data_IF_598368632871
#
_entry.id   IF_598368632871
#
_cell.length_a   1.000
_cell.length_b   1.000
_cell.length_c   1.000
_cell.angle_alpha   90.00
_cell.angle_beta   90.00
_cell.angle_gamma   90.00
#
_symmetry.space_group_name_H-M   'P 1'
#
loop_
_entity.id
_entity.type
_entity.pdbx_description
1 polymer ?
#
# COMPACT_ATOMS: atom_id res chain seq x y z
N UNK A 1 33.21 17.16 -7.88
CA UNK A 1 32.50 18.03 -7.23
C UNK A 1 30.96 17.57 -7.67
N UNK A 2 30.86 17.51 -9.38
CA UNK A 2 29.72 16.95 -9.88
C UNK A 2 28.94 15.69 -9.19
N UNK A 3 29.31 14.81 -8.92
CA UNK A 3 29.65 13.90 -8.57
C UNK A 3 28.67 13.45 -7.09
N UNK A 4 29.21 14.16 -6.30
CA UNK A 4 28.68 14.68 -4.63
C UNK A 4 27.67 15.72 -4.92
N UNK A 5 27.53 16.25 -5.45
CA UNK A 5 26.05 17.10 -5.92
C UNK A 5 24.16 16.08 -6.31
N UNK A 6 25.27 15.19 -6.88
CA UNK A 6 23.88 14.41 -7.36
C UNK A 6 23.93 13.21 -6.76
N UNK A 7 24.76 12.68 -5.78
CA UNK A 7 24.32 12.06 -4.79
C UNK A 7 23.79 12.37 -3.70
N UNK A 8 23.66 13.83 -3.22
CA UNK A 8 23.08 14.53 -2.33
C UNK A 8 21.97 14.99 -2.91
N UNK A 9 21.72 15.22 -3.89
CA UNK A 9 20.13 15.60 -5.00
C UNK A 9 19.05 14.65 -5.22
N UNK A 10 20.17 12.66 -5.27
CA UNK A 10 19.02 11.90 -5.14
C UNK A 10 18.70 11.12 -4.04
N UNK A 11 19.66 11.37 -2.65
CA UNK A 11 19.35 10.73 -1.22
C UNK A 11 18.58 12.15 -0.84
N UNK A 12 18.29 13.16 -1.25
CA UNK A 12 17.11 14.15 -0.91
C UNK A 12 15.80 13.58 -1.32
N UNK A 13 15.82 13.54 -2.78
CA UNK A 13 14.34 12.91 -3.57
C UNK A 13 14.17 11.37 -2.93
N UNK A 14 14.58 10.97 -2.64
CA UNK A 14 14.52 9.46 -2.31
C UNK A 14 13.70 9.75 -0.89
N UNK A 15 14.57 11.10 0.23
CA UNK A 15 13.93 10.27 1.23
C UNK A 15 12.48 11.76 1.24
N UNK A 16 12.37 12.72 0.35
CA UNK A 16 11.18 13.14 0.52
C UNK A 16 10.10 12.60 -0.01
N UNK A 17 10.43 11.56 -0.96
CA UNK A 17 9.33 10.58 -1.60
C UNK A 17 8.75 9.64 -0.44
N UNK A 18 9.79 9.02 0.19
CA UNK A 18 9.92 7.89 1.74
C UNK A 18 8.96 8.99 2.51
N UNK A 19 9.53 10.35 2.82
CA UNK A 19 8.07 11.06 3.96
C UNK A 19 6.75 11.38 3.29
N UNK A 20 6.71 11.11 1.93
CA UNK A 20 5.35 11.85 1.39
C UNK A 20 4.71 10.51 1.77
N UNK A 21 4.96 9.03 0.97
CA UNK A 21 4.67 8.16 1.55
C UNK A 21 4.25 7.81 2.84
N UNK A 22 5.05 7.67 3.75
CA UNK A 22 4.78 7.78 5.57
C UNK A 22 3.20 9.07 5.45
N UNK A 23 3.52 9.86 5.19
CA UNK A 23 2.57 10.98 5.88
C UNK A 23 0.88 10.28 4.75
N UNK A 24 1.12 9.57 3.85
CA UNK A 24 -0.34 9.21 3.21
C UNK A 24 -0.46 7.95 3.98
N UNK A 25 0.53 7.09 4.05
CA UNK A 25 0.22 5.89 4.45
C UNK A 25 -0.87 6.24 6.42
N UNK A 26 0.01 7.10 7.28
CA UNK A 26 -0.48 7.51 8.19
C UNK A 26 -1.70 8.62 8.14
N UNK A 27 -1.93 8.99 7.37
CA UNK A 27 -3.31 9.85 7.24
C UNK A 27 -4.75 8.72 6.63
N UNK A 28 -4.14 7.74 5.88
CA UNK A 28 -5.22 7.08 5.35
C UNK A 28 -5.10 5.58 6.64
N UNK A 29 -4.42 5.55 7.35
CA UNK A 29 -4.57 4.26 8.42
C UNK A 29 -5.50 5.55 9.43
N UNK A 30 -5.01 6.50 10.23
CA UNK A 30 -5.53 7.31 10.96
C UNK A 30 -7.31 7.43 10.48
N UNK A 31 -7.39 7.96 9.25
CA UNK A 31 -8.69 8.01 8.40
C UNK A 31 -10.01 6.46 8.68
N UNK A 32 -9.03 5.21 8.41
CA UNK A 32 -9.42 4.13 8.23
C UNK A 32 -9.47 3.73 9.49
N UNK A 33 -8.95 4.16 10.43
CA UNK A 33 -9.16 2.99 12.27
C UNK A 33 -10.24 4.65 12.70
N UNK A 34 -10.40 5.53 12.39
CA UNK A 34 -11.84 6.55 12.85
C UNK A 34 -13.11 5.66 12.56
N UNK A 35 -13.07 5.82 11.07
CA UNK A 35 -14.36 5.38 10.25
C UNK A 35 -14.53 4.04 10.63
N UNK A 36 -13.82 3.35 11.08
CA UNK A 36 -13.69 1.70 11.53
C UNK A 36 -14.09 1.87 12.99
N UNK A 37 -13.73 2.65 13.83
CA UNK A 37 -14.62 2.47 15.07
C UNK A 37 -15.70 3.09 14.94
N UNK A 38 -15.89 4.44 14.64
CA UNK A 38 -17.44 4.97 14.52
C UNK A 38 -18.65 3.83 13.49
N UNK A 39 -17.82 3.26 12.84
CA UNK A 39 -18.69 1.96 12.47
C UNK A 39 -19.10 1.10 13.35
N UNK A 40 -18.13 0.14 14.26
CA UNK A 40 -18.03 -0.43 15.09
C UNK A 40 -18.98 -0.01 16.72
N UNK A 41 -19.11 0.95 16.73
CA UNK A 41 -19.68 1.71 18.17
C UNK A 41 -21.31 2.11 17.01
N UNK A 42 -21.55 1.69 15.97
CA UNK A 42 -23.13 1.97 16.06
C UNK A 42 -23.53 0.42 15.82
N UNK A 43 -23.24 -0.59 16.49
CA UNK A 43 -23.56 -1.97 16.56
C UNK A 43 -24.39 -2.65 15.78
N UNK A 44 -23.77 -2.99 14.39
CA UNK A 44 -24.41 -4.54 13.62
C UNK A 44 -25.16 -4.16 12.89
N UNK A 45 -25.54 -2.94 12.41
CA UNK A 45 -26.61 -2.57 10.85
C UNK A 45 -25.54 -2.17 10.03
N UNK A 46 -24.47 -2.06 9.34
CA UNK A 46 -23.58 -1.48 8.84
C UNK A 46 -23.95 -2.73 7.11
N UNK A 47 -24.09 -1.86 6.29
CA UNK A 47 -24.22 -2.54 4.99
C UNK A 47 -22.80 -2.84 4.37
N UNK A 48 -22.80 -4.25 4.01
CA UNK A 48 -21.35 -4.51 3.71
C UNK A 48 -20.55 -3.73 2.52
N UNK A 49 -21.44 -3.09 1.67
CA UNK A 49 -20.87 -2.18 1.11
C UNK A 49 -20.06 -0.94 1.69
N UNK A 50 -20.52 -0.77 2.84
CA UNK A 50 -20.00 0.08 3.56
C UNK A 50 -18.58 -0.23 3.76
N UNK A 51 -18.30 -1.18 3.85
CA UNK A 51 -17.19 -1.94 4.45
C UNK A 51 -16.08 -2.31 3.29
N UNK A 52 -16.83 -2.83 2.19
CA UNK A 52 -15.61 -2.91 1.20
C UNK A 52 -15.38 -0.80 0.56
N UNK A 53 -16.25 -0.25 0.72
CA UNK A 53 -15.93 1.11 -0.03
C UNK A 53 -14.92 1.48 0.86
N UNK A 54 -15.25 1.38 2.56
CA UNK A 54 -13.76 1.52 3.20
C UNK A 54 -12.69 0.99 2.42
N UNK A 55 -12.99 -0.55 2.86
CA UNK A 55 -11.16 -1.11 1.80
C UNK A 55 -10.79 -0.74 0.52
N UNK A 56 -11.76 -0.02 -0.32
CA UNK A 56 -11.21 0.44 -1.36
C UNK A 56 -10.43 1.56 -1.25
N UNK A 57 -11.37 2.74 -0.35
CA UNK A 57 -10.70 3.96 0.10
C UNK A 57 -9.20 3.64 0.16
N UNK A 58 -8.92 2.79 1.53
CA UNK A 58 -7.60 2.77 1.96
C UNK A 58 -7.00 1.82 1.30
N UNK A 59 -7.00 1.15 0.53
CA UNK A 59 -6.19 0.90 -0.90
C UNK A 59 -5.65 0.95 -1.82
N UNK A 60 -6.35 2.50 -2.32
CA UNK A 60 -6.17 3.67 -3.60
C UNK A 60 -5.09 4.71 -2.56
N UNK A 61 -5.29 4.78 -1.25
CA UNK A 61 -4.46 5.69 -0.66
C UNK A 61 -2.98 4.43 -0.53
N UNK A 62 -3.20 3.44 -0.27
CA UNK A 62 -2.08 2.88 -0.33
C UNK A 62 -1.00 2.48 -1.49
N UNK A 63 -2.09 2.10 -2.39
CA UNK A 63 -1.43 2.37 -3.65
C UNK A 63 -0.34 3.71 -4.18
N UNK A 64 -0.83 4.67 -4.09
CA UNK A 64 -0.38 5.83 -4.23
C UNK A 64 1.11 5.75 -2.96
N UNK A 65 0.88 6.01 -1.99
CA UNK A 65 2.14 5.65 -1.09
C UNK A 65 3.20 4.80 -1.85
N UNK A 66 2.46 3.20 -1.77
CA UNK A 66 3.16 2.48 -2.63
C UNK A 66 4.39 3.18 -4.14
N UNK A 67 3.40 4.06 -4.75
CA UNK A 67 4.09 4.94 -5.49
C UNK A 67 5.34 5.78 -5.13
N UNK A 68 5.28 6.50 -4.44
CA UNK A 68 6.34 7.29 -3.78
C UNK A 68 7.31 6.47 -3.12
N UNK A 69 7.24 5.87 -2.71
CA UNK A 69 8.19 4.23 -2.02
C UNK A 69 9.15 3.75 -3.64
N UNK A 70 8.14 3.23 -4.59
CA UNK A 70 8.88 2.70 -5.73
C UNK A 70 9.69 3.76 -6.26
N UNK A 71 9.34 5.12 -6.51
CA UNK A 71 10.07 6.16 -6.71
C UNK A 71 11.79 6.49 -5.82
N UNK A 72 11.41 6.30 -4.38
CA UNK A 72 12.54 6.28 -3.77
C UNK A 72 13.54 5.49 -4.19
N UNK A 73 12.94 3.73 -3.83
CA UNK A 73 13.69 2.78 -4.49
C UNK A 73 14.72 3.07 -6.15
N UNK A 74 13.75 3.45 -6.71
CA UNK A 74 14.11 3.90 -8.30
C UNK A 74 15.32 4.97 -8.27
N UNK A 75 15.45 5.96 -7.53
CA UNK A 75 16.33 6.82 -7.25
C UNK A 75 17.44 6.23 -6.29
N UNK A 76 17.52 5.34 -5.60
CA UNK A 76 18.55 5.53 -4.94
C UNK A 76 19.37 4.31 -5.96
N UNK A 77 18.51 3.49 -6.75
CA UNK A 77 19.18 2.29 -7.16
C UNK A 77 20.15 2.75 -8.43
N UNK A 78 19.68 4.61 -8.77
CA UNK A 78 20.14 5.30 -10.23
C UNK A 78 21.64 5.59 -9.62
N UNK A 79 22.12 6.23 -8.46
CA UNK A 79 22.98 6.86 -8.02
C UNK A 79 24.45 6.79 -7.54
N UNK A 80 24.27 5.11 -7.07
CA UNK A 80 25.95 4.19 -7.75
C UNK A 80 25.67 2.83 -6.84
N UNK A 81 24.69 1.60 -7.54
CA UNK A 81 24.90 0.44 -6.92
C UNK A 81 25.61 0.00 -6.55
N UNK A 82 25.95 0.14 -4.88
CA UNK A 82 27.40 -0.73 -4.57
C UNK A 82 26.32 -2.42 -4.32
N UNK A 83 27.14 -3.33 -4.19
CA UNK A 83 26.42 -4.94 -4.03
C UNK A 83 25.25 -5.13 -2.85
N UNK A 84 25.92 -4.01 -1.67
CA UNK A 84 25.41 -4.27 -0.76
C UNK A 84 23.74 -3.55 -0.71
N UNK A 85 23.98 -1.98 -1.67
CA UNK A 85 22.73 -1.54 -1.83
C UNK A 85 21.28 -2.60 -2.73
N UNK A 86 22.18 -2.80 -3.64
CA UNK A 86 21.57 -4.04 -4.80
C UNK A 86 20.58 -5.04 -3.76
N UNK A 87 21.43 -5.90 -2.88
CA UNK A 87 20.98 -6.56 -1.88
C UNK A 87 19.97 -5.83 -1.15
N UNK A 88 20.04 -4.84 -0.43
CA UNK A 88 18.84 -3.94 0.22
C UNK A 88 17.58 -4.08 -0.93
N UNK A 89 17.82 -3.49 -1.66
CA UNK A 89 17.01 -2.88 -2.76
C UNK A 89 16.29 -4.29 -3.21
N UNK A 90 16.55 -5.32 -3.64
CA UNK A 90 16.49 -6.77 -3.92
C UNK A 90 15.10 -7.50 -3.09
N UNK A 91 16.14 -7.11 -1.74
CA UNK A 91 14.79 -7.64 -0.52
C UNK A 91 13.84 -6.82 0.03
N UNK A 92 14.12 -5.70 -0.36
CA UNK A 92 12.97 -4.47 -0.01
C UNK A 92 11.90 -4.87 -0.77
N UNK A 93 12.42 -5.32 -3.25
CA UNK A 93 11.33 -4.94 -3.58
C UNK A 93 10.91 -6.56 -3.60
N UNK A 94 11.70 -7.63 -3.25
CA UNK A 94 11.15 -9.23 -3.04
C UNK A 94 10.31 -9.24 -1.50
N UNK A 95 10.31 -8.78 -0.75
CA UNK A 95 9.39 -8.15 -0.02
C UNK A 95 7.70 -7.60 -0.14
N UNK A 96 8.12 -6.18 -1.16
CA UNK A 96 6.61 -6.02 -1.04
C UNK A 96 5.97 -7.00 -2.39
N UNK A 97 7.00 -7.29 -3.28
CA UNK A 97 6.27 -8.39 -3.60
C UNK A 97 5.27 -9.84 -3.42
N UNK A 98 6.23 -10.18 -2.29
CA UNK A 98 5.36 -11.30 -1.91
C UNK A 98 3.99 -10.67 -0.92
N UNK A 99 4.06 -9.36 -0.39
CA UNK A 99 3.11 -9.01 0.52
C UNK A 99 2.12 -8.70 -0.18
N UNK A 100 1.93 -7.80 -1.56
CA UNK A 100 1.41 -7.70 -1.99
C UNK A 100 0.75 -8.69 -3.02
N UNK A 101 1.54 -9.53 -3.36
CA UNK A 101 0.73 -10.98 -4.05
C UNK A 101 -0.28 -12.16 -2.77
N UNK A 102 0.22 -11.92 -1.65
CA UNK A 102 -0.45 -12.53 -0.45
C UNK A 102 -1.80 -11.37 -0.10
N UNK A 103 -1.62 -10.28 -0.21
CA UNK A 103 -2.97 -9.92 0.47
C UNK A 103 -4.31 -10.12 -1.53
N UNK A 104 -3.42 -9.55 -2.49
CA UNK A 104 -4.63 -10.00 -3.62
C UNK A 104 -4.98 -11.09 -3.59
N UNK A 105 -4.45 -12.67 -3.05
CA UNK A 105 -4.40 -14.49 -3.07
C UNK A 105 -6.01 -14.39 -1.78
N UNK A 106 -5.24 -13.15 -0.77
CA UNK A 106 -6.55 -13.63 0.02
C UNK A 106 -7.65 -12.84 -0.30
N UNK A 107 -7.91 -11.57 -1.01
CA UNK A 107 -8.95 -10.30 -1.36
C UNK A 107 -9.34 -11.41 -2.56
N UNK A 108 -9.20 -12.41 -3.40
CA UNK A 108 -9.43 -13.01 -4.52
C UNK A 108 -9.90 -14.36 -3.55
N UNK A 109 -9.76 -15.02 -2.91
CA UNK A 109 -10.33 -16.20 -2.05
C UNK A 109 -11.51 -15.84 -1.46
N UNK A 110 -11.33 -14.33 -0.90
CA UNK A 110 -12.52 -14.11 -0.02
C UNK A 110 -14.14 -13.95 -0.89
N UNK A 111 -13.38 -12.94 -2.35
CA UNK A 111 -14.64 -12.74 -2.96
C UNK A 111 -15.08 -14.49 -3.32
N UNK A 112 -14.51 -15.50 -3.64
CA UNK A 112 -14.87 -16.46 -4.16
C UNK A 112 -15.55 -17.65 -3.06
N UNK A 113 -15.36 -17.12 -2.17
CA UNK A 113 -16.36 -17.36 -0.93
C UNK A 113 -17.83 -16.67 -0.66
N UNK A 114 -17.98 -15.76 -1.32
CA UNK A 114 -19.23 -14.54 -1.00
C UNK A 114 -20.05 -14.94 -2.24
N UNK A 115 -19.33 -14.88 -3.66
CA UNK A 115 -20.19 -15.21 -4.95
C UNK A 115 -21.04 -16.27 -4.93
N UNK A 116 -21.34 -17.29 -4.10
CA UNK A 116 -21.60 -18.24 -4.00
C UNK A 116 -23.61 -18.26 -3.56
N UNK A 117 -23.75 -17.39 -3.08
CA UNK A 117 -25.49 -17.21 -2.07
C UNK A 117 -26.39 -16.63 -3.17
N UNK A 118 -25.79 -15.79 -3.90
CA UNK A 118 -26.87 -15.52 -4.88
C UNK A 118 -27.53 -16.31 -5.92
N UNK A 119 -27.95 -17.57 -5.76
CA UNK A 119 -29.03 -18.08 -6.60
C UNK A 119 -30.37 -17.86 -6.29
N UNK A 120 -31.17 -16.65 -6.88
CA UNK A 120 -32.87 -17.05 -6.51
C UNK A 120 -33.18 -18.02 -7.08
N UNK A 121 -33.37 -19.95 -5.88
CA UNK A 121 -34.52 -20.29 -6.72
C UNK A 121 -35.35 -20.23 -6.98
N UNK A 122 -35.82 -20.55 -7.96
CA UNK A 122 -37.49 -20.13 -8.66
C UNK A 122 -37.99 -20.74 -8.46
N UNK A 123 -39.36 -20.54 -7.48
CA UNK A 123 -40.36 -21.10 -7.61
C UNK A 123 -41.94 -20.88 -6.71
#
# INVERSE_FOLDING_TARGET
>A
MARGWILEAAHLVATLAELAAVVIVVAALLEGLWRSAKVFMQRDQVPDELKESLRLQLGRWLAIALEFLLAADIMLTAVAPTWEEIGKLAAIATIRTALNFFLQKEIEAHEQRHGRTTHPDHT
#
